data_IF_100826961714
#
_entry.id   IF_100826961714
#
_cell.length_a   1.000
_cell.length_b   1.000
_cell.length_c   1.000
_cell.angle_alpha   90.00
_cell.angle_beta   90.00
_cell.angle_gamma   90.00
#
_symmetry.space_group_name_H-M   'P 1'
#
loop_
_entity.id
_entity.type
_entity.pdbx_description
1 polymer ?
#
# COMPACT_ATOMS: atom_id res chain seq x y z
N UNK A 1 13.90 5.56 -19.91
CA UNK A 1 14.30 5.63 -18.58
C UNK A 1 13.43 4.56 -17.69
N UNK A 2 13.58 3.23 -17.33
CA UNK A 2 12.38 2.63 -16.18
C UNK A 2 12.69 3.68 -15.12
N UNK A 3 11.77 3.98 -14.31
CA UNK A 3 11.54 4.21 -13.02
C UNK A 3 11.52 2.70 -12.07
N UNK A 4 12.78 3.10 -11.40
CA UNK A 4 12.66 1.63 -10.57
C UNK A 4 11.24 2.10 -9.32
N UNK A 5 10.43 0.29 -9.15
CA UNK A 5 9.61 0.24 -8.35
C UNK A 5 9.17 1.16 -7.07
N UNK A 6 10.64 1.50 -6.60
CA UNK A 6 10.48 1.97 -4.97
C UNK A 6 10.32 3.42 -5.41
N UNK A 7 11.05 3.95 -6.08
CA UNK A 7 10.41 5.42 -7.14
C UNK A 7 8.89 5.82 -7.55
N UNK A 8 8.30 4.42 -8.17
CA UNK A 8 7.07 4.36 -8.59
C UNK A 8 6.54 4.61 -7.27
N UNK A 9 6.33 3.90 -6.46
CA UNK A 9 5.41 3.75 -5.17
C UNK A 9 5.07 4.90 -4.90
N UNK A 10 6.25 6.14 -4.28
CA UNK A 10 6.92 7.04 -3.71
C UNK A 10 5.84 8.11 -4.79
N UNK A 11 6.23 8.05 -6.04
CA UNK A 11 5.54 9.12 -6.66
C UNK A 11 4.07 8.97 -7.09
N UNK A 12 3.54 7.68 -6.81
CA UNK A 12 2.32 7.40 -7.06
C UNK A 12 1.74 8.07 -5.75
N UNK A 13 2.25 7.71 -4.27
CA UNK A 13 1.59 7.80 -3.08
C UNK A 13 1.66 9.94 -3.15
N UNK A 14 2.50 10.76 -3.81
CA UNK A 14 2.75 11.98 -3.63
C UNK A 14 2.04 12.98 -4.72
N UNK A 15 1.81 11.91 -6.18
CA UNK A 15 0.93 12.56 -7.38
C UNK A 15 -0.28 12.28 -7.81
N UNK A 16 -0.64 10.77 -7.20
CA UNK A 16 -1.42 10.37 -7.92
C UNK A 16 -2.96 10.33 -7.06
N UNK A 17 -4.14 10.37 -7.37
CA UNK A 17 -5.42 10.08 -6.32
C UNK A 17 -5.64 8.33 -6.50
N UNK A 18 -5.06 8.19 -7.92
CA UNK A 18 -5.92 6.44 -8.39
C UNK A 18 -5.32 5.37 -7.37
N UNK A 19 -6.50 4.61 -6.94
CA UNK A 19 -5.98 3.12 -6.35
C UNK A 19 -5.42 2.24 -7.16
N UNK A 20 -4.67 1.67 -5.85
CA UNK A 20 -3.06 0.87 -6.67
C UNK A 20 -3.26 -0.23 -5.98
N UNK A 21 -2.53 -1.68 -6.75
CA UNK A 21 -2.04 -2.93 -5.68
C UNK A 21 -0.86 -2.92 -5.63
N UNK A 22 -0.55 -3.04 -4.64
CA UNK A 22 1.29 -3.43 -4.53
C UNK A 22 1.93 -4.80 -4.20
N UNK A 23 2.24 -5.31 -4.51
CA UNK A 23 2.70 -6.85 -4.02
C UNK A 23 4.21 -7.39 -3.82
N UNK A 24 3.98 -7.30 -2.52
CA UNK A 24 5.26 -7.60 -1.90
C UNK A 24 5.25 -8.89 -1.46
N UNK A 25 7.03 -9.71 -1.34
CA UNK A 25 7.69 -10.23 -1.14
C UNK A 25 7.79 -10.53 0.21
N UNK A 26 7.86 -11.85 1.19
CA UNK A 26 7.48 -11.40 2.71
C UNK A 26 8.80 -12.04 3.00
N UNK A 27 9.09 -11.23 4.02
CA UNK A 27 10.87 -11.13 4.32
C UNK A 27 11.51 -12.58 4.61
N UNK A 28 10.86 -13.29 5.44
CA UNK A 28 10.87 -14.50 6.12
C UNK A 28 10.36 -16.07 5.24
N UNK A 29 9.55 -15.80 4.23
CA UNK A 29 9.32 -16.54 3.28
C UNK A 29 9.20 -16.06 2.15
N UNK A 30 10.08 -16.11 1.12
CA UNK A 30 10.36 -15.59 0.10
C UNK A 30 9.44 -16.23 -1.13
N UNK A 31 8.37 -17.38 -0.82
CA UNK A 31 7.54 -17.95 -1.43
C UNK A 31 6.29 -17.12 -1.90
N UNK A 32 6.03 -17.19 -0.16
CA UNK A 32 5.21 -15.96 0.33
C UNK A 32 5.23 -14.73 -0.63
N UNK A 33 3.65 -14.61 -0.96
CA UNK A 33 3.28 -13.12 -2.26
C UNK A 33 2.12 -12.46 -0.93
N UNK A 34 2.39 -10.92 -0.70
CA UNK A 34 1.24 -10.87 -0.10
C UNK A 34 0.87 -9.25 -1.12
N UNK A 35 -0.78 -9.05 -0.82
CA UNK A 35 -0.97 -7.37 -1.91
C UNK A 35 -1.60 -6.52 -0.88
N UNK A 36 -1.31 -5.99 -1.04
CA UNK A 36 -1.72 -4.79 -0.65
C UNK A 36 -2.46 -3.59 -1.34
N UNK A 37 -3.79 -3.13 -0.91
CA UNK A 37 -4.42 -2.05 -1.81
C UNK A 37 -4.27 -1.09 -1.29
N UNK A 38 -3.56 0.02 -1.90
CA UNK A 38 -3.30 1.48 -1.94
C UNK A 38 -4.61 2.45 -2.14
N UNK A 39 -5.32 3.25 -1.29
CA UNK A 39 -6.33 3.71 -1.56
C UNK A 39 -6.43 5.29 -0.92
N UNK A 40 -7.10 6.30 -1.57
CA UNK A 40 -6.83 7.56 -1.16
C UNK A 40 -8.10 7.88 -0.82
N UNK A 41 -8.00 8.37 0.72
CA UNK A 41 -9.30 8.84 1.50
C UNK A 41 -9.02 10.67 0.87
N UNK A 42 -9.65 10.86 1.67
CA UNK A 42 -10.12 12.93 1.71
C UNK A 42 -8.93 13.67 1.61
N UNK A 43 -8.00 12.71 1.86
CA UNK A 43 -6.81 14.09 2.77
C UNK A 43 -5.71 13.10 2.49
N UNK A 44 -5.56 11.54 3.28
CA UNK A 44 -4.77 10.82 3.83
C UNK A 44 -4.74 9.33 2.85
N UNK A 45 -3.91 8.68 2.31
CA UNK A 45 -3.84 7.09 2.01
C UNK A 45 -3.80 6.41 3.06
N UNK A 46 -4.59 5.31 2.75
CA UNK A 46 -4.85 3.92 3.66
C UNK A 46 -4.73 2.74 2.67
N UNK A 47 -3.98 1.66 3.38
CA UNK A 47 -3.85 0.59 2.80
C UNK A 47 -4.41 -0.82 3.33
N UNK A 48 -5.31 -1.37 2.69
CA UNK A 48 -5.95 -2.18 3.20
C UNK A 48 -5.43 -3.64 2.47
N UNK A 49 -5.51 -4.99 3.66
CA UNK A 49 -4.63 -5.90 3.31
C UNK A 49 -5.76 -6.48 2.11
N UNK A 50 -5.23 -7.89 1.50
CA UNK A 50 -6.24 -8.57 0.60
C UNK A 50 -7.43 -9.40 1.07
N UNK A 51 -7.57 -9.24 2.30
CA UNK A 51 -8.77 -10.16 3.17
C UNK A 51 -9.42 -8.62 3.18
N UNK A 52 -9.54 -7.45 3.03
CA UNK A 52 -10.48 -6.33 4.04
C UNK A 52 -10.51 -6.28 4.91
N UNK A 53 -9.72 -6.98 5.86
CA UNK A 53 -9.86 -6.74 7.48
C UNK A 53 -9.08 -5.52 8.17
N UNK A 54 -7.53 -5.23 7.50
CA UNK A 54 -7.24 -4.05 8.54
C UNK A 54 -7.21 -2.99 7.66
N UNK A 55 -7.80 -1.71 7.91
CA UNK A 55 -7.31 -0.41 7.32
C UNK A 55 -6.32 0.25 7.51
N UNK A 56 -5.31 0.23 6.89
CA UNK A 56 -3.80 0.94 7.64
C UNK A 56 -3.55 2.36 7.45
N UNK A 57 -3.35 3.86 8.36
CA UNK A 57 -3.00 4.99 6.84
C UNK A 57 -1.63 4.46 6.98
N UNK A 58 -1.34 5.01 5.69
CA UNK A 58 0.17 5.47 5.41
C UNK A 58 0.65 7.13 6.18
N UNK A 59 1.32 7.08 6.66
CA UNK A 59 2.19 7.78 8.03
C UNK A 59 2.97 8.39 6.94
N UNK A 60 4.36 8.15 7.39
CA UNK A 60 5.86 8.57 7.09
C UNK A 60 6.32 7.83 5.79
N UNK A 61 6.88 8.33 4.73
CA UNK A 61 7.39 7.27 3.40
C UNK A 61 8.69 8.17 3.43
N UNK A 62 9.66 7.32 2.68
CA UNK A 62 11.28 7.48 2.33
C UNK A 62 11.43 6.86 1.63
N UNK A 63 13.09 7.14 0.77
CA UNK A 63 13.06 6.40 -0.64
C UNK A 63 13.22 5.04 0.10
N UNK A 64 13.43 4.25 1.09
CA UNK A 64 13.75 3.02 1.19
C UNK A 64 12.43 2.59 2.31
N UNK A 65 11.79 3.02 2.58
CA UNK A 65 10.53 2.53 3.62
C UNK A 65 9.24 3.19 3.61
N UNK A 66 7.96 2.98 3.68
CA UNK A 66 6.41 3.26 4.49
C UNK A 66 6.29 2.51 5.19
N UNK A 67 5.69 3.39 6.29
CA UNK A 67 5.49 3.62 8.02
C UNK A 67 3.93 3.37 7.34
N UNK A 68 2.97 2.47 8.02
CA UNK A 68 1.44 1.75 8.22
C UNK A 68 1.56 2.36 9.56
N UNK A 69 -0.37 2.94 10.10
CA UNK A 69 -0.06 2.93 11.66
C UNK A 69 -1.64 2.68 11.16
N UNK A 70 -2.11 2.21 12.11
CA UNK A 70 -3.47 1.64 12.69
C UNK A 70 -4.60 3.20 13.03
N UNK A 71 -5.55 2.87 12.58
CA UNK A 71 -6.29 3.94 12.62
C UNK A 71 -6.87 4.21 14.47
N UNK A 72 -6.97 3.12 15.04
CA UNK A 72 -7.44 3.04 16.04
C UNK A 72 -6.56 4.04 17.31
N UNK A 73 -7.37 4.80 17.69
CA UNK A 73 -6.47 6.11 18.69
C UNK A 73 -5.70 5.58 19.64
N UNK A 74 -4.25 6.12 19.46
CA UNK A 74 -3.01 6.13 19.83
C UNK A 74 -2.19 5.60 18.83
N UNK A 75 -1.51 5.80 18.18
CA UNK A 75 -1.20 5.83 17.34
C UNK A 75 0.14 5.13 17.17
N UNK A 76 -0.08 3.59 17.25
CA UNK A 76 0.55 2.73 17.11
C UNK A 76 1.15 2.22 15.51
N UNK A 77 2.02 2.43 15.63
CA UNK A 77 3.28 1.84 14.44
C UNK A 77 3.23 0.44 14.08
N UNK A 78 2.25 -0.03 12.75
CA UNK A 78 1.44 -1.42 12.99
C UNK A 78 2.94 -1.77 12.21
N UNK A 79 2.91 -1.27 10.94
CA UNK A 79 4.35 -2.16 9.64
C UNK A 79 5.07 -1.23 9.37
N UNK A 80 6.36 -1.75 9.01
CA UNK A 80 7.38 -1.05 7.94
C UNK A 80 7.25 -2.14 6.80
N UNK A 81 6.92 -1.16 5.67
CA UNK A 81 6.84 -2.03 4.29
C UNK A 81 7.94 -1.48 3.60
N UNK A 82 8.98 -2.09 3.44
CA UNK A 82 10.66 -2.06 3.04
C UNK A 82 10.53 -2.02 1.65
N UNK A 83 10.94 -1.27 0.86
CA UNK A 83 10.62 -0.77 -0.18
C UNK A 83 11.07 -2.10 -1.59
N UNK A 84 12.12 -2.85 -0.59
CA UNK A 84 13.03 -3.56 -1.21
C UNK A 84 12.37 -4.95 -1.26
N UNK A 85 10.91 -4.93 -1.02
CA UNK A 85 10.07 -6.15 -0.83
C UNK A 85 8.85 -6.02 -1.93
N UNK A 86 8.63 -5.04 -2.89
CA UNK A 86 8.07 -4.46 -3.85
C UNK A 86 8.15 -5.39 -4.94
N UNK A 87 7.60 -5.83 -5.91
CA UNK A 87 7.69 -7.14 -6.74
C UNK A 87 7.06 -6.43 -7.87
N UNK A 88 5.82 -5.92 -7.50
CA UNK A 88 4.89 -4.99 -8.61
C UNK A 88 4.37 -4.10 -8.17
N UNK A 89 4.03 -2.96 -8.79
CA UNK A 89 2.63 -2.51 -8.69
C UNK A 89 1.78 -2.00 -9.86
N UNK A 90 0.42 -2.57 -9.61
CA UNK A 90 -0.08 -2.51 -10.69
C UNK A 90 -2.00 -1.52 -10.33
N UNK A 91 -2.01 -0.43 -11.13
CA UNK A 91 -3.35 0.52 -11.09
C UNK A 91 -4.46 -0.77 -11.02
N UNK A 92 -5.47 -0.61 -9.69
CA UNK A 92 -6.45 -0.82 -9.37
C UNK A 92 -7.85 -1.20 -9.99
N UNK A 93 -7.99 -2.16 -11.10
CA UNK A 93 -8.65 -2.18 -11.94
C UNK A 93 -10.24 -1.86 -11.93
N UNK A 94 -11.00 -1.36 -12.64
CA UNK A 94 -12.53 -0.88 -12.66
C UNK A 94 -13.64 -2.35 -11.63
N UNK A 95 -12.74 -3.52 -11.94
CA UNK A 95 -13.79 -5.07 -11.71
C UNK A 95 -12.98 -4.65 -9.95
N UNK A 96 -11.95 -4.80 -9.46
CA UNK A 96 -11.92 -4.65 -7.89
C UNK A 96 -11.65 -3.58 -7.49
N UNK A 97 -12.37 -2.61 -7.95
CA UNK A 97 -13.00 -0.95 -7.21
C UNK A 97 -14.55 -1.21 -6.67
N UNK A 98 -15.50 -2.38 -7.51
CA UNK A 98 -16.69 -2.22 -7.30
C UNK A 98 -16.85 -3.39 -6.40
N UNK A 99 -15.72 -4.16 -5.91
CA UNK A 99 -16.17 -5.08 -4.59
C UNK A 99 -15.77 -4.58 -3.15
N UNK A 100 -15.36 -3.40 -2.73
CA UNK A 100 -15.68 -2.85 -1.91
C UNK A 100 -16.40 -1.76 -1.68
N UNK A 101 -17.71 -1.46 -2.47
CA UNK A 101 -18.26 -0.44 -2.24
C UNK A 101 -19.43 -0.86 -1.05
N UNK A 102 -19.95 -1.93 -0.77
CA UNK A 102 -20.94 -2.57 -0.21
C UNK A 102 -20.87 -2.88 1.24
N UNK A 103 -19.91 -1.51 1.60
CA UNK A 103 -19.88 -1.49 3.30
C UNK A 103 -20.13 0.05 3.30
#
# INVERSE_FOLDING_TARGET
MRTNLKQQLINRLNSTNEPFIVTLRHKKFPELKESLTFRKGSSSWYVVNSLGLNQMNVGTYNRSSVHLYSYIAGCKHLCIIQLEQILTIQPLTEAEQSQTSLF
#
